data_IF_603202017073
#
_entry.id   IF_603202017073
#
_cell.length_a   1.000
_cell.length_b   1.000
_cell.length_c   1.000
_cell.angle_alpha   90.00
_cell.angle_beta   90.00
_cell.angle_gamma   90.00
#
_symmetry.space_group_name_H-M   'P 1'
#
loop_
_entity.id
_entity.type
_entity.pdbx_description
1 polymer ?
#
# COMPACT_ATOMS: atom_id res chain seq x y z
N UNK A 1 -10.27 -5.05 -2.46
CA UNK A 1 -11.25 -4.28 -1.51
C UNK A 1 -10.88 -4.55 0.21
N UNK A 2 -10.58 -5.56 0.46
CA UNK A 2 -10.94 -6.37 2.41
C UNK A 2 -9.16 -5.95 2.47
N UNK A 3 -8.32 -6.00 1.66
CA UNK A 3 -6.79 -5.95 2.18
C UNK A 3 -7.04 -3.85 2.16
N UNK A 4 -7.68 -3.47 1.44
CA UNK A 4 -7.54 -1.87 1.78
C UNK A 4 -8.08 -1.90 2.72
N UNK A 5 -9.72 -2.56 3.15
CA UNK A 5 -10.28 -2.57 4.32
C UNK A 5 -9.69 -2.83 5.49
N UNK A 6 -8.80 -3.76 5.68
CA UNK A 6 -8.07 -4.01 6.60
C UNK A 6 -6.62 -3.12 7.18
N UNK A 7 -6.10 -2.56 5.63
CA UNK A 7 -5.39 -1.99 5.82
C UNK A 7 -5.82 -0.15 6.77
N UNK A 8 -6.76 0.34 6.78
CA UNK A 8 -7.46 1.26 6.95
C UNK A 8 -8.13 1.40 8.49
N UNK A 9 -8.65 -0.20 8.55
CA UNK A 9 -9.02 -0.66 10.00
C UNK A 9 -7.66 -0.41 10.89
N UNK A 10 -6.84 -1.08 10.28
CA UNK A 10 -5.20 -0.95 11.31
C UNK A 10 -4.62 0.72 11.26
N UNK A 11 -4.66 1.17 10.33
CA UNK A 11 -4.28 2.66 10.46
C UNK A 11 -4.77 3.63 11.46
N UNK A 12 -6.10 3.61 11.64
CA UNK A 12 -7.22 4.18 12.27
C UNK A 12 -7.25 3.67 13.22
N UNK A 13 -7.54 1.83 13.84
CA UNK A 13 -8.03 2.15 14.69
C UNK A 13 -6.89 1.24 15.98
N UNK A 14 -6.00 1.14 15.21
CA UNK A 14 -4.54 0.14 16.20
C UNK A 14 -4.50 1.74 17.12
N UNK A 15 -4.15 2.84 16.78
CA UNK A 15 -3.75 3.90 17.82
C UNK A 15 -4.69 4.18 19.06
N UNK A 16 -6.37 4.11 18.95
CA UNK A 16 -7.30 3.93 19.59
C UNK A 16 -7.04 3.13 21.04
N UNK A 17 -6.57 1.83 20.67
CA UNK A 17 -6.45 0.67 21.25
C UNK A 17 -5.06 0.95 22.03
N UNK A 18 -4.28 2.16 21.97
CA UNK A 18 -2.98 1.79 22.96
C UNK A 18 -3.31 2.75 24.11
N UNK A 19 -4.46 2.61 24.86
CA UNK A 19 -4.87 3.84 26.08
C UNK A 19 -3.61 3.54 26.71
N UNK A 20 -3.03 3.11 27.50
CA UNK A 20 -2.16 3.51 28.59
C UNK A 20 -0.30 3.86 28.17
N UNK A 21 -0.43 3.84 27.15
CA UNK A 21 1.01 4.79 26.43
C UNK A 21 1.09 6.48 26.44
N UNK A 22 1.88 6.27 27.87
CA UNK A 22 2.07 8.46 27.93
C UNK A 22 2.59 9.00 26.99
N UNK A 23 2.39 9.88 26.63
CA UNK A 23 3.17 10.71 25.32
C UNK A 23 3.67 10.31 24.14
N UNK A 24 3.62 8.82 24.01
CA UNK A 24 3.89 8.13 22.33
C UNK A 24 2.55 7.70 21.58
N UNK A 25 1.66 8.61 21.26
CA UNK A 25 0.47 8.48 20.61
C UNK A 25 0.67 8.52 19.12
N UNK A 26 1.51 9.54 18.65
CA UNK A 26 1.74 9.97 17.24
C UNK A 26 2.69 9.33 16.85
N UNK A 27 3.91 8.49 17.81
CA UNK A 27 4.83 7.26 17.28
C UNK A 27 3.87 6.24 16.91
N UNK A 28 2.79 5.90 17.69
CA UNK A 28 2.18 4.36 17.70
C UNK A 28 1.05 4.74 16.81
N UNK A 29 0.32 5.87 16.15
CA UNK A 29 0.02 6.40 14.90
C UNK A 29 0.46 5.70 13.85
N UNK A 30 1.71 6.58 13.81
CA UNK A 30 2.62 6.32 12.71
C UNK A 30 2.91 4.70 12.23
N UNK A 31 3.80 4.13 13.29
CA UNK A 31 4.32 2.51 12.98
C UNK A 31 3.04 1.74 12.55
N UNK A 32 1.60 1.88 13.35
CA UNK A 32 0.40 1.49 12.60
C UNK A 32 0.13 1.83 10.95
N UNK A 33 0.36 3.00 11.32
CA UNK A 33 0.34 3.26 9.38
C UNK A 33 1.03 2.76 8.36
N UNK A 34 2.44 2.63 8.85
CA UNK A 34 3.13 2.19 7.60
C UNK A 34 3.69 0.53 7.77
N UNK A 35 3.44 0.14 9.61
CA UNK A 35 2.91 -1.61 9.30
C UNK A 35 1.65 -1.92 9.08
N UNK A 36 1.06 -1.44 8.66
CA UNK A 36 -0.61 -1.36 7.92
C UNK A 36 0.22 -1.59 6.02
N UNK A 37 0.56 0.02 5.75
CA UNK A 37 1.51 -0.35 4.70
C UNK A 37 1.98 -0.84 3.82
N UNK A 38 2.91 -1.66 4.74
CA UNK A 38 4.01 -2.64 4.63
C UNK A 38 3.60 -4.31 3.86
N UNK A 39 2.61 -4.42 5.77
CA UNK A 39 2.04 -5.77 5.32
C UNK A 39 0.73 -6.03 3.84
N UNK A 40 0.00 -5.26 4.46
CA UNK A 40 -1.48 -5.17 3.67
C UNK A 40 -0.66 -4.66 1.99
N UNK A 41 0.05 -3.87 2.38
CA UNK A 41 0.38 -3.18 1.04
C UNK A 41 1.51 -4.54 0.01
N UNK A 42 2.26 -5.32 0.91
CA UNK A 42 3.00 -6.43 -0.15
C UNK A 42 1.88 -7.59 -0.27
N UNK A 43 1.05 -7.77 0.42
CA UNK A 43 -0.15 -8.14 0.10
C UNK A 43 -1.00 -8.42 -1.17
N UNK A 44 -0.84 -6.49 -1.05
CA UNK A 44 -1.83 -6.41 -2.51
C UNK A 44 -0.52 -6.47 -4.04
N UNK A 45 0.60 -6.75 -3.56
CA UNK A 45 1.48 -5.93 -4.39
C UNK A 45 1.76 -8.00 -5.00
N UNK A 46 1.65 -8.66 -4.44
CA UNK A 46 1.90 -10.11 -4.65
C UNK A 46 0.43 -11.04 -4.56
N UNK A 47 -0.03 -10.98 -4.39
CA UNK A 47 -1.76 -11.13 -4.57
C UNK A 47 -2.58 -10.36 -5.44
N UNK A 48 -2.73 -9.07 -6.03
CA UNK A 48 -2.84 -8.75 -7.03
C UNK A 48 -2.65 -9.06 -7.98
N UNK A 49 -1.29 -8.94 -7.89
CA UNK A 49 -0.26 -9.76 -9.29
C UNK A 49 -0.77 -10.54 -9.84
N UNK A 50 -0.18 -11.71 -8.76
CA UNK A 50 -0.24 -12.75 -9.27
C UNK A 50 -2.00 -13.23 -9.92
N UNK A 51 -3.35 -13.15 -9.66
CA UNK A 51 -4.43 -12.98 -9.65
C UNK A 51 -4.54 -12.34 -11.12
N UNK A 52 -4.26 -11.25 -11.44
CA UNK A 52 -4.03 -10.30 -12.32
C UNK A 52 -3.94 -11.19 -13.54
N UNK A 53 -2.76 -12.27 -13.45
CA UNK A 53 -1.87 -12.52 -14.58
C UNK A 53 -2.48 -13.87 -14.75
N UNK A 54 -2.71 -14.60 -13.52
CA UNK A 54 -3.17 -15.94 -14.01
C UNK A 54 -4.87 -15.91 -14.62
N UNK A 55 -6.00 -14.81 -14.23
CA UNK A 55 -6.82 -14.85 -14.67
C UNK A 55 -6.67 -14.69 -15.96
N UNK A 56 -6.37 -13.88 -16.84
CA UNK A 56 -5.59 -13.87 -18.07
C UNK A 56 -5.52 -15.01 -18.64
N UNK A 57 -4.75 -15.50 -18.07
CA UNK A 57 -3.54 -16.74 -18.93
C UNK A 57 -5.17 -17.77 -18.55
N UNK A 58 -5.82 -18.52 -17.66
CA UNK A 58 -7.10 -19.39 -17.66
C UNK A 58 -7.97 -18.74 -18.34
N UNK A 59 -8.45 -17.68 -18.55
CA UNK A 59 -9.98 -16.97 -19.71
C UNK A 59 -9.48 -17.53 -20.73
N UNK A 60 -8.03 -17.55 -21.09
CA UNK A 60 -7.59 -17.26 -22.52
C UNK A 60 -7.49 -16.27 -23.43
N UNK A 61 -7.75 -14.95 -22.35
CA UNK A 61 -7.84 -13.92 -22.79
C UNK A 61 -6.67 -13.23 -23.55
N UNK A 62 -5.27 -13.44 -23.36
CA UNK A 62 -3.96 -13.31 -23.67
C UNK A 62 -4.26 -14.26 -25.28
N UNK A 63 -5.35 -14.94 -25.80
CA UNK A 63 -4.51 -15.49 -26.78
C UNK A 63 -5.50 -14.41 -27.72
N UNK A 64 -6.35 -13.74 -27.71
CA UNK A 64 -7.32 -12.49 -27.97
C UNK A 64 -6.52 -11.61 -27.81
N UNK A 65 -6.19 -11.23 -27.20
CA UNK A 65 -5.24 -10.16 -27.24
C UNK A 65 -3.74 -10.11 -27.68
N UNK A 66 -2.99 -11.52 -28.00
CA UNK A 66 -2.14 -11.54 -28.73
C UNK A 66 -2.41 -11.97 -30.24
N UNK A 67 -4.08 -11.50 -30.80
CA UNK A 67 -3.89 -12.17 -32.14
C UNK A 67 -3.91 -10.94 -33.00
N UNK A 68 -3.64 -9.70 -31.94
CA UNK A 68 -3.29 -8.49 -32.50
C UNK A 68 -2.14 -8.08 -32.61
N UNK A 69 -1.19 -7.17 -33.07
CA UNK A 69 0.42 -7.35 -33.43
C UNK A 69 1.20 -6.73 -32.21
N UNK A 70 0.63 -7.18 -30.63
CA UNK A 70 1.44 -6.67 -29.77
C UNK A 70 2.32 -8.12 -29.30
N UNK A 71 3.39 -7.42 -29.07
CA UNK A 71 4.52 -8.65 -28.84
C UNK A 71 4.21 -8.90 -26.87
N UNK A 72 4.59 -9.70 -26.88
CA UNK A 72 4.41 -10.87 -25.61
C UNK A 72 5.13 -9.91 -24.36
N UNK A 73 6.22 -9.52 -24.47
CA UNK A 73 6.80 -8.52 -24.01
C UNK A 73 6.13 -7.06 -23.84
N UNK A 74 5.47 -6.19 -24.95
CA UNK A 74 4.54 -5.29 -24.68
C UNK A 74 3.25 -5.76 -23.46
N UNK A 75 2.60 -6.92 -23.53
CA UNK A 75 1.77 -7.40 -22.89
C UNK A 75 2.15 -7.15 -21.61
N UNK A 76 3.68 -8.18 -21.25
CA UNK A 76 3.73 -8.13 -19.74
C UNK A 76 4.43 -6.97 -19.08
N UNK A 77 4.85 -5.84 -19.84
CA UNK A 77 5.08 -4.29 -19.37
C UNK A 77 4.20 -3.96 -19.08
N UNK A 78 2.72 -3.41 -19.74
CA UNK A 78 2.08 -3.33 -19.88
C UNK A 78 0.95 -3.74 -18.86
N UNK A 79 0.81 -5.11 -18.31
CA UNK A 79 0.04 -5.61 -17.32
C UNK A 79 1.08 -5.03 -16.16
N UNK A 80 2.01 -4.93 -15.85
CA UNK A 80 3.29 -4.97 -15.04
C UNK A 80 2.68 -3.25 -14.26
N UNK A 81 2.84 -2.30 -15.36
CA UNK A 81 2.97 -0.99 -14.50
C UNK A 81 1.47 -0.89 -14.27
N UNK A 82 0.27 -1.73 -14.82
CA UNK A 82 -1.61 -1.58 -14.74
C UNK A 82 -1.14 -1.89 -13.12
N UNK A 83 -1.07 -2.96 -12.82
CA UNK A 83 -0.67 -4.03 -11.68
C UNK A 83 -0.09 -2.69 -10.60
N UNK A 84 1.17 -1.79 -10.59
CA UNK A 84 1.78 -0.85 -10.20
C UNK A 84 1.11 0.18 -10.14
N UNK A 85 0.57 0.53 -10.79
CA UNK A 85 -0.58 1.87 -10.38
C UNK A 85 -1.63 1.82 -9.78
N UNK A 86 -2.13 0.49 -10.16
CA UNK A 86 -3.01 0.19 -8.89
C UNK A 86 -2.75 0.06 -7.53
N UNK A 87 -0.76 -0.43 -7.43
CA UNK A 87 -1.10 -0.39 -6.03
C UNK A 87 -0.57 0.98 -5.68
N UNK A 88 -0.04 1.85 -6.44
CA UNK A 88 0.71 3.37 -6.35
C UNK A 88 -0.76 4.13 -5.72
N UNK A 89 -2.21 3.59 -5.79
CA UNK A 89 -3.41 4.30 -6.06
C UNK A 89 -3.95 3.75 -4.50
N UNK A 90 -3.75 2.38 -4.04
CA UNK A 90 -3.42 1.75 -2.67
C UNK A 90 -2.32 2.75 -1.84
N UNK A 91 -1.28 2.75 -1.88
CA UNK A 91 -0.46 3.04 -0.85
C UNK A 91 -1.10 4.32 -1.11
N UNK A 92 -1.01 5.27 -1.61
CA UNK A 92 -1.64 6.68 -1.28
C UNK A 92 -2.46 6.89 -0.59
N UNK A 93 -3.93 6.10 -0.73
CA UNK A 93 -4.86 6.26 -0.07
C UNK A 93 -4.65 6.39 1.60
N UNK A 94 -3.52 4.85 1.83
CA UNK A 94 -3.12 4.54 3.67
C UNK A 94 -1.92 5.34 3.77
N UNK A 95 -1.18 5.74 3.06
CA UNK A 95 -0.57 7.05 3.21
C UNK A 95 -1.06 8.32 3.90
N UNK A 96 -2.10 8.39 3.01
CA UNK A 96 -2.99 9.79 3.74
C UNK A 96 -3.73 9.62 4.66
N UNK A 97 -4.59 8.60 4.71
CA UNK A 97 -5.05 8.14 5.86
C UNK A 97 -4.39 8.31 7.24
N UNK A 98 -3.03 7.73 6.91
CA UNK A 98 -2.07 7.32 8.27
C UNK A 98 -1.43 8.95 8.34
N UNK A 99 -1.05 10.01 8.22
CA UNK A 99 -0.94 11.13 7.95
C UNK A 99 -1.58 12.05 8.87
N UNK A 100 -3.58 11.74 8.08
CA UNK A 100 -3.89 12.59 8.87
C UNK A 100 -4.19 12.05 10.45
N UNK A 101 -4.22 10.40 10.55
CA UNK A 101 -4.38 9.93 11.97
C UNK A 101 -2.99 10.48 12.78
N UNK A 102 -1.89 10.30 12.21
CA UNK A 102 -0.74 10.52 12.95
C UNK A 102 -1.12 12.12 13.57
N UNK A 103 -1.40 13.19 12.70
CA UNK A 103 -1.97 14.51 13.22
C UNK A 103 -2.90 14.42 14.11
N UNK A 104 -3.39 13.86 14.05
CA UNK A 104 -5.18 13.70 15.05
C UNK A 104 -4.40 13.31 16.04
N UNK A 105 -3.32 12.18 16.67
CA UNK A 105 -2.88 11.81 17.70
C UNK A 105 -2.53 13.29 18.42
N UNK A 106 -1.23 13.60 17.92
CA UNK A 106 -0.32 15.01 18.09
C UNK A 106 -1.82 15.98 18.45
N UNK A 107 -2.59 16.37 17.81
CA UNK A 107 -3.77 17.09 18.46
C UNK A 107 -4.47 16.76 19.50
N UNK A 108 -4.98 15.62 20.01
CA UNK A 108 -5.57 14.82 20.49
C UNK A 108 -4.70 14.43 21.90
N UNK A 109 -3.20 14.08 21.65
CA UNK A 109 -2.34 14.38 22.67
C UNK A 109 -2.74 15.83 23.33
N UNK A 110 -2.59 16.79 23.17
CA UNK A 110 -2.80 18.27 23.85
C UNK A 110 -4.16 18.15 24.15
N UNK A 111 -5.30 18.25 23.39
CA UNK A 111 -6.81 18.34 24.02
C UNK A 111 -7.02 17.27 25.25
N UNK A 112 -6.00 16.10 25.53
CA UNK A 112 -6.06 15.19 26.49
C UNK A 112 -5.88 15.86 27.78
N UNK A 113 -4.84 16.36 27.81
CA UNK A 113 -4.12 17.08 28.66
C UNK A 113 -4.90 18.08 29.51
N UNK A 114 -5.44 18.98 28.42
CA UNK A 114 -6.85 19.64 28.70
C UNK A 114 -7.94 19.40 29.31
N UNK A 115 -8.46 18.48 28.91
CA UNK A 115 -9.83 17.80 29.36
C UNK A 115 -9.95 16.62 29.57
N UNK A 116 -9.07 15.65 30.08
CA UNK A 116 -8.94 14.65 30.30
C UNK A 116 -9.61 12.88 29.63
N UNK A 117 -9.11 12.49 29.87
CA UNK A 117 -9.26 10.91 28.43
C UNK A 117 -9.58 10.38 27.96
N UNK A 118 -10.84 10.88 27.43
CA UNK A 118 -12.03 10.64 26.93
C UNK A 118 -12.24 11.60 25.71
N UNK A 119 -11.77 12.50 25.73
CA UNK A 119 -11.35 13.63 24.18
C UNK A 119 -10.28 13.37 23.13
N UNK A 120 -9.81 12.21 23.65
CA UNK A 120 -8.97 11.60 22.32
C UNK A 120 -9.51 10.66 21.42
N UNK A 121 -10.51 10.34 22.04
CA UNK A 121 -10.92 9.14 21.29
C UNK A 121 -12.23 9.48 20.34
N UNK A 122 -12.51 11.62 20.14
CA UNK A 122 -13.50 12.29 19.98
C UNK A 122 -12.72 13.53 19.13
N UNK A 123 -11.28 13.51 19.09
CA UNK A 123 -10.66 14.72 18.06
C UNK A 123 -11.37 14.47 16.58
N UNK A 124 -11.49 15.72 15.90
CA UNK A 124 -11.64 15.60 14.55
C UNK A 124 -10.75 14.76 13.70
N UNK A 125 -10.13 14.78 13.93
CA UNK A 125 -8.87 13.85 13.04
C UNK A 125 -9.01 12.17 13.03
N UNK A 126 -9.80 12.02 14.41
CA UNK A 126 -10.15 10.35 15.14
C UNK A 126 -11.30 10.31 13.97
N UNK A 127 -12.28 11.58 14.11
CA UNK A 127 -13.49 11.68 13.37
C UNK A 127 -13.17 11.22 11.85
N UNK A 128 -12.26 12.13 11.52
CA UNK A 128 -11.90 12.24 10.02
C UNK A 128 -11.56 10.45 9.08
N UNK A 129 -10.50 9.99 10.19
CA UNK A 129 -10.09 8.53 10.18
C UNK A 129 -11.21 7.51 9.86
N UNK A 130 -12.26 7.61 11.23
CA UNK A 130 -13.23 7.00 10.98
C UNK A 130 -14.11 6.99 10.02
N UNK A 131 -14.48 8.27 9.39
CA UNK A 131 -15.31 8.62 7.80
C UNK A 131 -14.49 8.03 7.25
N UNK A 132 -13.56 8.08 6.51
CA UNK A 132 -12.56 7.36 5.74
C UNK A 132 -13.14 5.96 5.87
N UNK A 133 -12.52 5.50 6.93
CA UNK A 133 -13.28 3.92 6.66
C UNK A 133 -15.27 3.43 6.08
N UNK A 134 -15.89 5.01 6.90
CA UNK A 134 -17.34 4.03 7.24
C UNK A 134 -17.95 4.67 5.41
N UNK A 135 -17.39 6.07 5.65
CA UNK A 135 -18.23 6.84 4.22
C UNK A 135 -18.24 5.86 3.00
N UNK A 136 -16.90 5.16 2.50
CA UNK A 136 -16.72 5.13 1.25
C UNK A 136 -17.77 2.92 1.45
N UNK A 137 -18.14 2.66 2.14
CA UNK A 137 -19.04 1.32 2.43
C UNK A 137 -20.07 2.03 2.55
N UNK A 138 -20.65 3.31 3.17
CA UNK A 138 -21.75 3.37 2.75
C UNK A 138 -22.26 3.68 1.32
N UNK A 139 -21.59 4.77 0.88
CA UNK A 139 -21.54 5.32 -0.34
C UNK A 139 -21.30 4.72 -1.37
N UNK A 140 -20.64 3.45 -1.39
CA UNK A 140 -20.38 2.23 -2.59
C UNK A 140 -21.88 1.59 -2.65
N UNK A 141 -22.27 1.09 -0.83
CA UNK A 141 -23.26 0.24 -0.96
C UNK A 141 -24.59 1.11 -1.58
N UNK A 142 -25.08 2.40 -1.53
CA UNK A 142 -25.78 3.77 -1.90
C UNK A 142 -25.29 3.80 -3.83
N UNK A 143 -24.83 4.40 -3.70
CA UNK A 143 -24.45 4.05 -5.47
C UNK A 143 -24.72 2.78 -6.41
N UNK A 144 -24.54 1.36 -5.62
CA UNK A 144 -24.39 0.07 -6.18
C UNK A 144 -25.92 0.26 -6.25
N UNK A 145 -26.73 0.00 -5.29
CA UNK A 145 -28.21 0.26 -4.58
C UNK A 145 -29.12 0.56 -5.58
N UNK A 146 -28.42 2.53 -5.74
CA UNK A 146 -29.56 3.27 -6.87
C UNK A 146 -28.93 3.49 -7.78
N UNK A 147 -27.97 3.12 -7.84
CA UNK A 147 -27.23 3.62 -9.73
C UNK A 147 -26.56 2.14 -10.82
N UNK A 148 -26.57 1.41 -9.69
CA UNK A 148 -26.44 0.13 -10.44
C UNK A 148 -24.49 0.16 -10.76
N UNK A 149 -23.77 0.79 -10.24
CA UNK A 149 -22.42 1.04 -10.33
C UNK A 149 -22.14 -0.26 -9.47
N UNK A 150 -20.72 -0.77 -10.38
CA UNK A 150 -20.29 -1.86 -9.39
C UNK A 150 -19.59 -1.04 -7.79
N UNK A 151 -20.64 -1.91 -7.03
CA UNK A 151 -20.00 -1.97 -5.38
C UNK A 151 -18.23 -1.59 -5.05
N UNK A 152 -17.36 -2.34 -5.50
CA UNK A 152 -15.79 -2.04 -5.61
C UNK A 152 -15.25 -1.35 -6.21
N UNK A 153 -15.65 -0.74 -7.61
CA UNK A 153 -15.21 0.52 -8.19
C UNK A 153 -15.85 1.67 -7.35
N UNK A 154 -17.04 1.91 -7.10
CA UNK A 154 -17.08 2.92 -5.92
C UNK A 154 -17.15 3.32 -4.72
N UNK A 155 -16.70 2.08 -3.86
CA UNK A 155 -15.61 1.96 -2.71
C UNK A 155 -14.34 2.46 -3.18
N UNK A 156 -13.26 1.75 -4.31
CA UNK A 156 -12.10 2.88 -4.66
C UNK A 156 -12.35 4.46 -4.50
N UNK A 157 -13.55 4.59 -5.34
CA UNK A 157 -13.04 6.08 -6.17
C UNK A 157 -13.40 7.01 -4.85
N UNK A 158 -14.69 6.46 -3.88
CA UNK A 158 -14.84 6.83 -2.80
C UNK A 158 -13.75 7.44 -1.88
N UNK A 159 -13.12 6.19 -1.25
CA UNK A 159 -12.10 5.93 -0.61
C UNK A 159 -10.56 7.06 -0.84
N UNK A 160 -10.51 6.73 -2.32
CA UNK A 160 -9.15 7.84 -2.74
C UNK A 160 -9.39 9.11 -2.75
N UNK A 161 -11.01 9.53 -3.16
CA UNK A 161 -11.78 10.63 -3.08
C UNK A 161 -11.43 11.03 -1.91
N UNK A 162 -11.38 11.03 -0.93
CA UNK A 162 -11.76 11.21 0.56
C UNK A 162 -10.47 11.12 1.57
N UNK A 163 -9.04 10.29 1.31
CA UNK A 163 -8.30 10.04 1.79
C UNK A 163 -7.13 11.23 0.59
N UNK A 164 -7.48 11.32 -0.33
CA UNK A 164 -6.93 12.42 -0.81
C UNK A 164 -6.99 14.47 -0.35
N UNK A 165 -8.59 14.35 0.00
CA UNK A 165 -9.39 15.23 0.41
C UNK A 165 -8.96 14.99 2.16
N UNK A 166 -8.59 14.42 3.07
CA UNK A 166 -7.73 14.18 4.37
C UNK A 166 -6.61 14.82 4.01
N UNK A 167 -5.57 13.73 3.14
CA UNK A 167 -4.18 14.42 2.92
C UNK A 167 -3.73 15.74 2.71
N UNK A 168 -4.77 16.15 1.56
CA UNK A 168 -4.36 17.53 1.57
C UNK A 168 -5.02 18.34 2.45
N UNK A 169 -5.82 18.01 3.26
CA UNK A 169 -6.43 18.98 4.07
C UNK A 169 -4.87 19.28 5.29
N UNK A 170 -4.14 17.68 5.82
CA UNK A 170 -3.40 17.56 6.83
C UNK A 170 -1.79 18.43 6.32
N UNK A 171 -1.85 18.17 4.80
CA UNK A 171 -0.85 18.81 4.05
C UNK A 171 -1.02 20.25 3.98
N UNK A 172 -2.01 21.02 4.13
CA UNK A 172 -2.24 22.00 4.21
C UNK A 172 -1.49 22.90 5.68
N UNK A 173 -1.94 22.25 6.79
CA UNK A 173 -1.91 22.39 7.91
C UNK A 173 -0.62 21.70 8.68
N UNK A 174 -0.05 21.30 8.19
CA UNK A 174 1.62 20.45 8.53
C UNK A 174 2.07 19.65 7.47
N UNK A 175 2.73 20.71 6.27
CA UNK A 175 3.73 19.83 5.63
C UNK A 175 4.75 19.49 6.41
N UNK A 176 5.33 19.67 7.13
CA UNK A 176 6.36 19.45 7.09
C UNK A 176 6.66 17.63 7.77
N UNK A 177 5.22 17.54 8.69
CA UNK A 177 4.93 16.12 8.88
C UNK A 177 4.51 15.14 7.89
N UNK A 178 3.95 15.76 6.95
CA UNK A 178 3.68 15.00 5.55
C UNK A 178 5.41 14.55 5.11
N UNK A 179 6.10 15.62 4.65
CA UNK A 179 7.58 15.37 4.30
C UNK A 179 8.41 14.47 5.26
N UNK A 180 8.64 14.47 6.30
CA UNK A 180 9.12 13.59 7.61
C UNK A 180 8.67 11.98 7.31
N UNK A 181 7.43 11.72 6.62
CA UNK A 181 6.55 10.34 6.90
C UNK A 181 7.26 9.91 5.43
N UNK A 182 6.96 10.75 4.48
CA UNK A 182 7.43 10.53 3.02
C UNK A 182 8.55 9.24 2.61
N UNK A 183 9.62 9.64 2.97
CA UNK A 183 10.46 8.92 2.80
C UNK A 183 10.44 7.08 3.41
N UNK A 184 10.33 6.64 3.93
CA UNK A 184 9.57 5.45 4.95
C UNK A 184 8.42 4.75 3.95
N UNK A 185 7.52 5.79 3.28
CA UNK A 185 6.53 5.65 2.56
C UNK A 185 6.98 5.02 1.15
N UNK A 186 8.32 5.56 0.48
CA UNK A 186 8.84 5.60 -0.37
C UNK A 186 9.95 4.40 -0.66
N UNK A 187 9.97 4.38 0.87
CA UNK A 187 11.16 2.88 0.96
C UNK A 187 9.98 1.67 0.52
N UNK A 188 9.12 1.89 1.42
CA UNK A 188 8.21 0.33 1.15
C UNK A 188 7.65 -0.02 -0.42
N UNK A 189 6.89 1.00 -0.95
CA UNK A 189 6.56 1.04 -2.32
C UNK A 189 7.70 0.99 -3.24
N UNK A 190 9.39 1.25 -2.99
CA UNK A 190 10.56 0.59 -3.59
C UNK A 190 10.02 -0.91 -3.08
N UNK A 191 10.35 -1.71 -2.26
CA UNK A 191 9.94 -2.74 -1.73
C UNK A 191 8.88 -3.73 -2.53
N UNK A 192 7.74 -2.88 -2.35
CA UNK A 192 6.29 -3.42 -3.43
C UNK A 192 6.68 -3.42 -4.51
N UNK A 193 7.78 -3.04 -5.19
CA UNK A 193 7.94 -2.63 -6.61
C UNK A 193 8.64 -4.03 -7.16
N UNK A 194 9.53 -3.99 -6.46
CA UNK A 194 10.60 -5.63 -6.57
C UNK A 194 9.28 -6.58 -6.24
N UNK A 195 8.75 -6.76 -5.00
CA UNK A 195 7.67 -8.10 -4.80
C UNK A 195 6.74 -7.85 -6.22
N UNK A 196 6.42 -6.84 -6.43
CA UNK A 196 5.24 -7.03 -7.58
C UNK A 196 5.46 -7.60 -8.64
N UNK A 197 7.19 -7.14 -9.16
CA UNK A 197 7.97 -7.72 -10.44
C UNK A 197 8.33 -8.86 -9.91
N UNK A 198 8.70 -9.09 -9.10
CA UNK A 198 8.77 -10.97 -8.92
C UNK A 198 7.62 -11.07 -8.73
N UNK A 199 6.58 -11.18 -8.89
CA UNK A 199 5.44 -11.93 -8.58
C UNK A 199 4.47 -11.88 -10.10
N UNK A 200 5.02 -10.53 -10.95
CA UNK A 200 4.68 -10.97 -12.13
C UNK A 200 5.08 -11.98 -13.30
N UNK A 201 6.52 -11.83 -12.83
CA UNK A 201 7.27 -13.07 -13.49
C UNK A 201 7.42 -14.41 -13.20
N UNK A 202 6.97 -14.63 -11.79
CA UNK A 202 6.95 -16.30 -11.66
C UNK A 202 5.17 -16.39 -11.97
N UNK A 203 4.47 -15.81 -11.70
CA UNK A 203 3.06 -15.87 -12.69
C UNK A 203 3.22 -16.60 -13.61
N UNK A 204 3.67 -16.09 -14.39
CA UNK A 204 3.96 -16.29 -15.86
C UNK A 204 4.29 -17.60 -16.36
N UNK A 205 5.18 -18.65 -15.49
CA UNK A 205 5.80 -20.11 -15.81
C UNK A 205 5.14 -20.51 -14.47
N UNK A 206 5.20 -20.24 -13.39
CA UNK A 206 4.93 -21.25 -12.21
C UNK A 206 3.32 -21.10 -12.06
N UNK A 207 2.38 -22.32 -11.16
CA UNK A 207 1.52 -22.22 -10.80
C UNK A 207 1.59 -20.97 -9.39
N UNK A 208 0.33 -20.96 -8.97
CA UNK A 208 0.13 -19.85 -7.79
C UNK A 208 0.34 -19.81 -6.75
N UNK A 209 0.03 -21.32 -6.45
CA UNK A 209 1.14 -21.78 -5.08
C UNK A 209 2.68 -21.46 -5.42
N UNK A 210 3.26 -22.18 -6.24
CA UNK A 210 4.52 -21.97 -6.60
C UNK A 210 5.53 -20.65 -6.87
N UNK A 211 4.21 -19.86 -7.37
CA UNK A 211 4.63 -18.54 -7.75
C UNK A 211 4.06 -17.66 -5.88
N UNK A 212 3.87 -17.84 -5.42
CA UNK A 212 3.70 -17.41 -3.97
C UNK A 212 4.75 -18.08 -3.16
N UNK A 213 5.09 -19.37 -2.71
CA UNK A 213 6.40 -19.75 -1.91
C UNK A 213 7.18 -19.33 -2.43
N UNK A 214 7.45 -18.96 -3.99
CA UNK A 214 8.87 -18.01 -4.40
C UNK A 214 9.37 -16.51 -4.08
N UNK A 215 8.12 -16.05 -3.90
CA UNK A 215 7.61 -14.69 -3.47
C UNK A 215 8.30 -14.96 -1.76
N UNK A 216 7.97 -15.56 -1.19
CA UNK A 216 7.59 -16.36 0.39
C UNK A 216 9.02 -16.01 0.50
N UNK A 217 10.06 -16.69 -0.02
CA UNK A 217 11.51 -16.77 -0.09
C UNK A 217 12.11 -15.38 -0.20
N UNK A 218 11.79 -14.50 -1.77
CA UNK A 218 11.94 -13.28 -1.92
C UNK A 218 11.67 -12.24 -0.53
N UNK A 219 10.68 -12.40 0.02
CA UNK A 219 9.89 -11.38 1.68
C UNK A 219 11.37 -11.73 2.68
N UNK A 220 11.13 -13.25 2.69
CA UNK A 220 11.86 -13.95 3.63
C UNK A 220 13.08 -13.07 4.21
N UNK A 221 14.17 -12.87 2.42
CA UNK A 221 15.35 -12.54 2.33
C UNK A 221 15.23 -10.88 2.23
N UNK A 222 14.31 -10.19 1.79
CA UNK A 222 14.20 -8.77 1.53
C UNK A 222 14.03 -8.26 2.88
N UNK A 223 13.16 -8.35 3.62
CA UNK A 223 12.29 -7.63 4.77
C UNK A 223 13.13 -7.82 6.01
N UNK A 224 14.02 -8.91 6.34
CA UNK A 224 14.98 -8.67 7.18
C UNK A 224 16.22 -7.60 7.06
N UNK A 225 16.55 -7.64 5.41
CA UNK A 225 17.70 -7.02 5.34
C UNK A 225 17.55 -5.50 4.97
N UNK A 226 16.02 -4.78 4.65
CA UNK A 226 15.92 -3.51 4.56
C UNK A 226 15.40 -3.53 6.20
N UNK A 227 14.45 -4.30 7.04
CA UNK A 227 14.14 -4.15 8.55
C UNK A 227 15.46 -3.78 9.26
N UNK A 228 16.19 -4.55 8.93
CA UNK A 228 17.58 -4.39 10.26
C UNK A 228 18.70 -3.06 10.01
N UNK A 229 18.21 -2.91 8.31
CA UNK A 229 18.80 -1.27 8.02
C UNK A 229 18.70 -0.13 8.39
N UNK A 230 17.41 0.60 7.76
CA UNK A 230 16.94 0.97 7.50
C UNK A 230 14.88 1.20 8.18
N UNK A 231 14.94 0.15 9.00
CA UNK A 231 13.82 0.12 9.81
C UNK A 231 13.87 0.39 11.04
N UNK A 232 15.20 0.14 11.89
CA UNK A 232 15.78 0.24 13.41
C UNK A 232 15.78 1.14 13.41
N UNK A 233 16.22 2.26 12.82
CA UNK A 233 16.52 3.80 13.57
C UNK A 233 14.91 4.21 13.56
N UNK A 234 14.36 4.22 12.14
CA UNK A 234 13.11 4.94 12.13
C UNK A 234 12.21 4.64 12.81
N UNK A 235 12.03 3.17 13.34
CA UNK A 235 11.02 2.65 13.58
C UNK A 235 11.13 2.46 15.77
N UNK A 236 12.63 2.33 15.87
CA UNK A 236 13.09 2.93 17.17
C UNK A 236 13.43 3.72 17.98
N UNK A 237 14.23 5.11 17.33
CA UNK A 237 14.80 5.92 17.37
C UNK A 237 13.55 7.24 17.79
N UNK A 238 12.09 7.23 17.19
CA UNK A 238 11.35 8.18 16.75
C UNK A 238 12.22 9.46 15.48
N UNK A 239 12.97 8.91 15.35
CA UNK A 239 13.70 9.68 13.91
C UNK A 239 13.28 9.47 12.65
N UNK A 240 13.17 10.87 12.14
CA UNK A 240 13.46 10.68 10.97
C UNK A 240 14.07 10.09 9.85
N UNK A 241 13.61 9.58 8.95
CA UNK A 241 14.42 8.78 7.93
C UNK A 241 15.28 9.87 6.88
N UNK A 242 15.84 10.10 6.51
CA UNK A 242 16.80 10.95 6.07
C UNK A 242 16.70 10.85 4.83
N UNK A 243 16.62 11.69 3.44
CA UNK A 243 16.29 11.76 1.80
C UNK A 243 17.74 10.55 1.20
N UNK A 244 18.63 10.51 2.11
CA UNK A 244 19.85 9.91 1.49
C UNK A 244 19.75 8.52 1.32
N UNK A 245 18.90 7.88 2.54
CA UNK A 245 18.72 6.49 2.58
C UNK A 245 17.62 6.03 1.62
N UNK A 246 16.84 6.97 1.02
CA UNK A 246 15.98 6.59 -0.04
C UNK A 246 16.72 6.55 -1.46
N UNK A 247 17.80 7.95 -1.73
CA UNK A 247 18.45 7.53 -2.51
C UNK A 247 19.46 5.69 -2.94
N UNK A 248 19.85 5.26 -1.69
CA UNK A 248 20.15 3.97 -1.47
C UNK A 248 19.18 3.21 -1.50
N UNK A 249 18.43 3.19 -0.92
CA UNK A 249 17.37 2.21 -1.21
C UNK A 249 16.79 1.98 -2.62
N UNK A 250 16.60 2.94 -3.22
CA UNK A 250 16.28 2.93 -4.93
C UNK A 250 17.40 2.77 -5.50
N UNK A 251 19.16 2.50 -5.65
CA UNK A 251 20.25 2.14 -6.30
C UNK A 251 19.95 0.39 -5.70
N UNK A 252 20.08 -0.01 -4.75
CA UNK A 252 19.96 -1.50 -4.72
C UNK A 252 18.30 -1.68 -5.26
N UNK A 253 17.06 -1.02 -4.97
CA UNK A 253 15.62 -1.88 -5.08
C UNK A 253 15.61 -1.96 -6.93
N UNK A 254 15.72 -0.72 -7.43
CA UNK A 254 16.34 -0.72 -8.83
C UNK A 254 16.76 -1.46 -9.76
N UNK A 255 17.41 -2.12 -9.56
CA UNK A 255 18.65 -3.02 -10.13
C UNK A 255 17.79 -4.53 -10.19
N UNK A 256 17.32 -4.93 -8.56
CA UNK A 256 16.69 -5.90 -8.43
C UNK A 256 14.94 -5.81 -9.53
N UNK A 257 14.64 -4.74 -9.09
CA UNK A 257 13.20 -4.81 -10.00
C UNK A 257 13.43 -4.85 -11.62
N UNK A 258 14.51 -4.44 -11.88
CA UNK A 258 14.86 -4.75 -13.39
C UNK A 258 15.86 -6.38 -13.59
N UNK A 259 16.24 -6.78 -12.93
CA UNK A 259 16.48 -8.29 -13.05
C UNK A 259 15.12 -8.89 -12.98
N UNK A 260 13.87 -8.80 -12.00
CA UNK A 260 12.90 -9.45 -12.79
C UNK A 260 11.83 -8.76 -13.46
N UNK A 261 12.33 -8.05 -14.30
CA UNK A 261 11.65 -7.44 -15.54
C UNK A 261 12.23 -8.13 -16.39
N UNK A 262 13.19 -8.25 -16.88
CA UNK A 262 14.35 -8.96 -17.84
C UNK A 262 13.96 -11.01 -17.58
N UNK A 263 13.85 -11.54 -16.47
CA UNK A 263 13.39 -12.53 -16.21
C UNK A 263 12.22 -13.04 -16.54
N UNK A 264 10.69 -11.96 -16.19
CA UNK A 264 9.51 -12.06 -16.88
C UNK A 264 9.14 -12.19 -18.26
N UNK A 265 10.71 -11.22 -19.10
CA UNK A 265 10.36 -11.07 -20.51
C UNK A 265 10.59 -12.29 -20.97
N UNK A 266 11.85 -12.85 -20.26
CA UNK A 266 12.46 -14.40 -20.82
C UNK A 266 11.48 -15.10 -20.56
N UNK A 267 10.61 -15.67 -19.36
CA UNK A 267 9.45 -16.10 -19.23
C UNK A 267 8.55 -15.60 -20.23
N UNK A 268 7.98 -14.94 -20.75
CA UNK A 268 7.08 -14.84 -21.42
C UNK A 268 7.34 -14.62 -23.24
N UNK A 269 8.54 -14.96 -23.40
CA UNK A 269 9.30 -14.98 -24.63
C UNK A 269 9.05 -16.16 -25.03
N UNK A 270 9.55 -17.45 -23.81
CA UNK A 270 9.59 -19.10 -23.62
C UNK A 270 8.50 -19.83 -23.50
N UNK A 271 7.32 -19.17 -23.48
CA UNK A 271 6.19 -20.04 -23.24
C UNK A 271 5.63 -19.96 -24.41
N UNK A 272 4.85 -21.08 -25.19
CA UNK A 272 3.89 -21.15 -25.69
C UNK A 272 2.30 -20.86 -24.83
N UNK A 273 2.31 -19.68 -25.61
CA UNK A 273 0.59 -19.41 -24.07
C UNK A 273 -0.51 -19.77 -24.77
N UNK A 274 0.15 -20.90 -25.31
CA UNK A 274 -1.63 -21.70 -26.24
C UNK A 274 -2.41 -22.86 -25.05
#
# INVERSE_FOLDING_TARGET
MLVLLAALVIAVLAPAFHYHQFGEATRMARDAGFSALLICGSVTAVFGTIRTFRREIESRTCEMALAHPVSRQSFFLMKSIGAFAAYLVFAAIVFCVSVTVVEGAAVGGEIAKASGGLARLWGPCFLAGVAVLILPLVVGAALNRFAGCRFVLSFFVVSSALAAAAGLWTAWRDLPLVVRMLPVALLIVFLALVLLLAAAAFSVRLKANAAAAGIGVVVALLVPAIGNYYMSDALTGGGSVGWNYVGVAAAATLPLALLFLLIGFNFANGRDMT
#
